data_IF_579570865571
#
_entry.id   IF_579570865571
#
_cell.length_a   1.000
_cell.length_b   1.000
_cell.length_c   1.000
_cell.angle_alpha   90.00
_cell.angle_beta   90.00
_cell.angle_gamma   90.00
#
_symmetry.space_group_name_H-M   'P 1'
#
loop_
_entity.id
_entity.type
_entity.pdbx_description
1 polymer ?
#
# COMPACT_ATOMS: atom_id res chain seq x y z
N UNK A 1 10.96 12.62 -2.78
CA UNK A 1 11.17 12.31 -1.16
C UNK A 1 10.74 14.05 -1.28
N UNK A 2 11.22 14.77 -1.35
CA UNK A 2 10.43 16.33 -0.80
C UNK A 2 9.21 16.28 -0.61
N UNK A 3 8.32 16.23 -1.43
CA UNK A 3 6.67 16.02 -1.34
C UNK A 3 6.26 15.05 0.02
N UNK A 4 6.64 13.87 0.07
CA UNK A 4 6.32 13.15 1.43
C UNK A 4 6.80 14.20 2.89
N UNK A 5 8.41 14.68 2.91
CA UNK A 5 8.55 15.84 4.01
C UNK A 5 7.47 16.74 4.03
N UNK A 6 7.08 17.62 3.07
CA UNK A 6 6.42 18.52 3.14
C UNK A 6 5.07 18.50 3.58
N UNK A 7 4.67 17.23 2.82
CA UNK A 7 3.33 16.82 3.48
C UNK A 7 3.30 16.85 5.22
N UNK A 8 4.07 15.80 5.75
CA UNK A 8 4.03 15.52 6.65
C UNK A 8 4.03 16.65 7.31
N UNK A 9 5.27 17.76 7.28
CA UNK A 9 5.01 19.09 8.40
C UNK A 9 3.84 19.68 7.86
N UNK A 10 3.18 19.63 6.82
CA UNK A 10 1.81 20.57 6.59
C UNK A 10 0.55 19.63 7.28
N UNK A 11 0.73 18.56 7.48
CA UNK A 11 -0.33 18.23 8.63
C UNK A 11 -0.12 17.84 10.02
N UNK A 12 1.09 18.25 10.19
CA UNK A 12 1.53 18.22 11.78
C UNK A 12 1.10 19.67 12.02
N UNK A 13 1.32 20.68 10.91
CA UNK A 13 0.69 22.55 11.60
C UNK A 13 -0.40 22.55 11.31
N UNK A 14 -1.26 22.06 10.51
CA UNK A 14 -3.01 22.43 10.02
C UNK A 14 -3.51 21.66 11.50
N UNK A 15 -3.27 20.28 11.83
CA UNK A 15 -3.57 19.69 13.06
C UNK A 15 -3.29 19.77 14.36
N UNK A 16 -2.59 20.70 14.72
CA UNK A 16 -1.77 21.18 15.77
C UNK A 16 -3.67 21.97 16.50
N UNK A 17 -4.06 22.91 15.89
CA UNK A 17 -4.96 23.10 16.34
C UNK A 17 -7.23 23.12 15.51
N UNK A 18 -6.53 21.92 15.36
CA UNK A 18 -7.50 20.70 15.06
C UNK A 18 -8.90 20.76 16.26
N UNK A 19 -9.75 20.44 16.09
CA UNK A 19 -10.80 19.58 17.38
C UNK A 19 -10.66 18.86 17.48
N UNK A 20 -10.64 18.08 16.21
CA UNK A 20 -9.94 16.41 16.54
C UNK A 20 -8.72 15.92 15.86
N UNK A 21 -7.44 16.11 16.82
CA UNK A 21 -6.47 15.73 15.95
C UNK A 21 -6.28 14.49 15.21
N UNK A 22 -6.17 13.19 15.73
CA UNK A 22 -6.61 12.04 15.33
C UNK A 22 -7.42 12.11 14.11
N UNK A 23 -8.70 12.65 13.73
CA UNK A 23 -9.45 12.74 12.31
C UNK A 23 -8.52 13.83 11.58
N UNK A 24 -8.70 14.56 11.56
CA UNK A 24 -7.69 15.31 10.74
C UNK A 24 -6.68 15.25 10.17
N UNK A 25 -5.55 14.55 10.78
CA UNK A 25 -4.12 13.86 10.39
C UNK A 25 -4.95 12.97 9.61
N UNK A 26 -6.17 11.81 9.91
CA UNK A 26 -6.46 10.54 9.45
C UNK A 26 -6.95 11.34 8.01
N UNK A 27 -7.61 11.70 7.44
CA UNK A 27 -8.26 12.53 6.80
C UNK A 27 -7.21 13.19 5.88
N UNK A 28 -6.66 14.30 6.06
CA UNK A 28 -5.28 14.40 5.12
C UNK A 28 -4.46 13.79 4.54
N UNK A 29 -4.25 12.46 5.53
CA UNK A 29 -3.22 11.87 5.18
C UNK A 29 -3.80 10.90 3.84
N UNK A 30 -4.84 10.19 4.13
CA UNK A 30 -6.03 9.31 3.60
C UNK A 30 -6.43 9.65 2.09
N UNK A 31 -6.83 11.22 2.32
CA UNK A 31 -7.60 11.95 0.70
C UNK A 31 -7.10 12.74 0.01
N UNK A 32 -5.38 13.04 0.53
CA UNK A 32 -4.74 14.04 0.14
C UNK A 32 -3.43 13.32 -0.51
N UNK A 33 -2.72 12.89 0.90
CA UNK A 33 -0.92 12.83 0.16
C UNK A 33 -1.03 11.41 -0.36
N UNK A 34 -1.86 9.94 0.76
CA UNK A 34 -1.33 9.36 -0.36
C UNK A 34 -2.21 9.14 -1.69
N UNK A 35 -3.52 9.35 -2.02
CA UNK A 35 -3.36 9.63 -3.63
C UNK A 35 -2.39 10.24 -4.50
N UNK A 36 -1.61 11.54 -4.03
CA UNK A 36 -0.37 12.14 -4.30
C UNK A 36 0.69 11.82 -4.55
N UNK A 37 0.82 10.22 -3.27
CA UNK A 37 2.78 10.23 -3.51
C UNK A 37 1.75 8.49 -4.25
N UNK A 38 0.90 8.08 -4.57
CA UNK A 38 0.42 6.59 -5.16
C UNK A 38 0.32 7.29 -6.59
N UNK A 39 0.58 8.61 -6.89
CA UNK A 39 0.19 8.51 -8.43
C UNK A 39 0.66 7.95 -9.36
N UNK A 40 0.42 7.18 -10.49
CA UNK A 40 0.73 6.80 -11.66
C UNK A 40 1.48 5.19 -11.41
N UNK A 41 1.12 4.54 -9.62
CA UNK A 41 1.40 3.61 -9.14
C UNK A 41 1.35 2.44 -10.24
N UNK A 42 0.18 1.97 -10.80
CA UNK A 42 -0.10 1.19 -11.74
C UNK A 42 0.75 1.32 -12.95
N UNK A 43 1.48 1.98 -13.29
CA UNK A 43 2.13 2.18 -14.29
C UNK A 43 4.02 2.53 -14.26
N UNK A 44 4.21 2.79 -13.23
CA UNK A 44 5.24 3.18 -12.63
C UNK A 44 5.68 2.33 -11.66
N UNK A 45 7.26 1.93 -11.56
CA UNK A 45 8.24 0.88 -11.00
C UNK A 45 8.56 1.67 -9.47
N UNK A 46 8.42 1.77 -8.67
CA UNK A 46 9.13 2.52 -7.15
C UNK A 46 10.21 1.91 -7.03
N UNK A 47 10.96 2.57 -6.84
CA UNK A 47 12.56 1.84 -6.15
C UNK A 47 11.83 1.03 -4.74
N UNK A 48 12.57 0.19 -4.02
CA UNK A 48 12.20 -0.29 -2.69
C UNK A 48 13.02 0.27 -1.57
N UNK A 49 14.28 1.20 -1.71
CA UNK A 49 14.05 2.65 -0.97
C UNK A 49 13.17 3.62 -0.85
N UNK A 50 12.82 3.72 -1.91
CA UNK A 50 11.80 4.69 -1.80
C UNK A 50 9.70 4.12 -1.11
N UNK A 51 9.78 3.05 -1.75
CA UNK A 51 9.00 2.61 -0.87
C UNK A 51 8.91 2.21 0.63
N UNK A 52 10.31 1.96 1.33
CA UNK A 52 10.56 1.94 2.62
C UNK A 52 10.67 2.72 3.02
N UNK A 53 11.29 4.07 2.41
CA UNK A 53 10.50 5.41 2.73
C UNK A 53 9.31 6.15 3.15
N UNK A 54 8.60 5.68 2.09
CA UNK A 54 7.19 6.35 2.57
C UNK A 54 6.40 5.10 3.45
N UNK A 55 6.56 3.93 3.52
CA UNK A 55 6.49 3.72 4.49
C UNK A 55 6.52 4.12 6.24
N UNK A 56 7.92 3.94 6.20
CA UNK A 56 8.32 4.72 7.45
C UNK A 56 7.44 6.37 7.63
N UNK A 57 7.46 6.68 7.12
CA UNK A 57 6.62 8.37 6.94
C UNK A 57 5.36 8.24 7.33
N UNK A 58 4.44 6.60 6.67
CA UNK A 58 3.46 6.66 6.66
C UNK A 58 2.58 6.34 8.68
N UNK A 59 4.05 5.24 8.80
CA UNK A 59 4.10 4.90 10.92
C UNK A 59 3.87 5.78 11.50
N UNK A 60 4.87 6.96 11.10
CA UNK A 60 5.47 8.10 11.71
C UNK A 60 4.30 9.17 12.06
N UNK A 61 3.28 9.27 11.00
CA UNK A 61 1.88 10.09 10.69
C UNK A 61 1.36 9.12 11.39
N UNK A 62 0.90 7.94 11.76
CA UNK A 62 -0.11 7.07 11.79
C UNK A 62 0.30 7.62 13.46
N UNK A 63 1.33 7.12 14.25
CA UNK A 63 1.88 7.79 15.56
C UNK A 63 1.38 9.07 15.73
N UNK A 64 2.14 10.33 15.46
CA UNK A 64 1.23 11.29 15.45
C UNK A 64 -0.01 11.64 15.90
N UNK A 65 -1.01 11.10 14.49
CA UNK A 65 -2.25 10.84 15.10
C UNK A 65 -3.20 10.25 16.03
N UNK A 66 -2.09 9.13 16.37
CA UNK A 66 -2.57 8.52 17.66
C UNK A 66 -2.20 9.28 18.77
N UNK A 67 -0.89 10.12 18.76
CA UNK A 67 -0.45 10.35 20.38
C UNK A 67 0.73 9.14 21.05
N UNK A 68 0.63 8.33 20.03
CA UNK A 68 1.82 7.52 20.57
C UNK A 68 2.96 7.64 20.25
N UNK A 69 4.14 7.04 21.04
CA UNK A 69 5.24 7.09 21.32
C UNK A 69 6.22 6.86 20.45
N UNK A 70 7.50 7.46 20.15
CA UNK A 70 7.95 7.24 18.98
C UNK A 70 8.54 5.22 18.75
N UNK A 71 8.92 4.46 19.94
CA UNK A 71 8.89 3.67 20.20
C UNK A 71 7.45 2.72 19.71
N UNK A 72 6.22 2.94 19.95
CA UNK A 72 5.21 2.28 20.03
C UNK A 72 5.18 0.83 18.26
N UNK A 73 4.83 0.04 18.31
CA UNK A 73 5.24 -1.17 17.53
C UNK A 73 3.88 -0.92 16.08
N UNK A 74 5.06 -0.96 15.29
CA UNK A 74 4.65 -0.58 13.78
C UNK A 74 3.35 -1.42 13.56
N UNK A 75 2.87 -2.22 13.79
CA UNK A 75 1.82 -3.53 14.39
C UNK A 75 0.36 -2.93 14.49
N UNK A 76 0.79 -2.40 15.71
CA UNK A 76 -0.06 -1.80 16.67
C UNK A 76 -0.81 -0.26 16.36
N UNK A 77 -0.08 0.22 15.72
CA UNK A 77 -0.12 1.58 14.86
C UNK A 77 -0.42 1.98 13.92
N UNK A 78 -0.55 0.43 12.83
CA UNK A 78 -0.93 0.72 11.54
C UNK A 78 -2.29 -0.14 12.16
N UNK A 79 -2.90 -0.66 12.52
CA UNK A 79 -4.10 -1.69 13.19
C UNK A 79 -5.19 -0.73 13.38
N UNK A 80 -4.50 0.15 14.79
CA UNK A 80 -5.80 1.55 14.98
C UNK A 80 -6.15 2.50 13.62
N UNK A 81 -5.10 2.47 13.06
CA UNK A 81 -5.26 3.59 11.66
C UNK A 81 -6.04 2.87 11.08
N UNK A 82 -5.83 1.74 10.39
CA UNK A 82 -6.51 0.76 9.71
C UNK A 82 -6.06 1.11 8.34
N UNK A 83 -4.74 1.39 8.07
CA UNK A 83 -4.13 1.85 6.90
C UNK A 83 -3.29 0.34 6.24
N UNK A 84 -3.61 0.71 4.98
CA UNK A 84 -2.88 -0.47 4.03
C UNK A 84 -1.63 -0.47 4.00
N UNK A 85 -0.34 -1.09 3.42
CA UNK A 85 0.62 -0.70 2.97
C UNK A 85 1.02 0.00 1.90
N UNK A 86 2.10 0.70 1.60
CA UNK A 86 2.28 0.99 0.24
C UNK A 86 2.53 0.27 -0.67
N UNK A 87 3.09 -1.47 -0.31
CA UNK A 87 3.14 -2.43 -1.29
C UNK A 87 2.32 -3.15 -1.26
N UNK A 88 0.93 -2.98 -0.68
CA UNK A 88 -0.48 -3.74 -1.20
C UNK A 88 -0.66 -2.67 -2.01
N UNK A 89 -0.57 -1.55 -1.54
CA UNK A 89 -1.20 -0.70 -2.54
C UNK A 89 -0.61 -0.48 -4.04
N UNK A 90 0.37 -1.00 -4.50
CA UNK A 90 1.23 -0.95 -5.14
C UNK A 90 0.66 -2.66 -6.30
N UNK A 91 0.61 -3.44 -5.23
CA UNK A 91 0.25 -4.74 -5.88
C UNK A 91 -1.50 -4.35 -6.23
N UNK A 92 -2.24 -4.15 -5.84
CA UNK A 92 -3.64 -3.71 -6.36
C UNK A 92 -3.72 -2.72 -7.30
N UNK A 93 -2.92 -2.17 -7.46
CA UNK A 93 -2.82 -1.14 -8.60
C UNK A 93 -2.50 -1.63 -10.25
N UNK A 94 -0.88 -2.45 -9.59
CA UNK A 94 -0.07 -3.18 -10.82
C UNK A 94 -1.31 -4.33 -11.49
N UNK A 95 -1.99 -4.94 -10.19
CA UNK A 95 -2.39 -6.39 -10.81
C UNK A 95 -3.75 -5.86 -11.17
N UNK A 96 -4.77 -4.97 -10.41
CA UNK A 96 -5.71 -4.48 -11.43
C UNK A 96 -5.56 -3.93 -12.87
N UNK A 97 -4.32 -3.24 -12.90
CA UNK A 97 -4.15 -3.09 -14.21
C UNK A 97 -3.64 -3.63 -15.34
N UNK A 98 -2.97 -4.74 -15.15
CA UNK A 98 -2.57 -5.66 -15.84
C UNK A 98 -4.12 -6.76 -16.49
N UNK A 99 -4.94 -7.00 -15.27
CA UNK A 99 -6.18 -7.41 -15.57
C UNK A 99 -6.71 -7.05 -16.74
N UNK A 100 -7.07 -5.40 -16.45
CA UNK A 100 -7.63 -5.02 -17.09
C UNK A 100 -7.01 -4.83 -19.10
N UNK A 101 -5.42 -4.56 -18.89
CA UNK A 101 -4.92 -4.83 -20.04
C UNK A 101 -5.08 -6.04 -20.79
N UNK A 102 -5.62 -7.63 -20.13
CA UNK A 102 -5.93 -8.53 -20.55
C UNK A 102 -7.02 -8.46 -21.36
N UNK A 103 -8.00 -7.65 -20.88
CA UNK A 103 -9.09 -7.63 -21.39
C UNK A 103 -9.46 -6.47 -22.41
N UNK A 104 -8.83 -5.47 -22.60
CA UNK A 104 -8.66 -4.70 -24.09
C UNK A 104 -8.46 -5.01 -25.64
N UNK A 105 -9.14 -4.99 -26.32
CA UNK A 105 -8.97 -5.18 -27.61
C UNK A 105 -7.22 -5.26 -28.16
N UNK A 106 -7.01 -6.32 -29.14
CA UNK A 106 -5.54 -6.16 -29.88
C UNK A 106 -4.86 -5.23 -30.29
N UNK A 107 -6.17 -4.21 -30.94
CA UNK A 107 -5.69 -3.16 -31.80
C UNK A 107 -5.41 -2.23 -30.97
N UNK A 108 -5.64 -1.86 -29.65
CA UNK A 108 -5.32 -1.05 -28.64
C UNK A 108 -3.81 -0.99 -28.39
N UNK A 109 -3.05 0.08 -28.33
CA UNK A 109 -1.49 0.00 -28.52
C UNK A 109 -0.91 -0.67 -26.79
N UNK A 110 -1.93 -0.02 -25.92
CA UNK A 110 -1.63 -0.83 -24.68
C UNK A 110 -1.67 -2.28 -24.35
N UNK A 111 -2.79 -2.66 -24.90
CA UNK A 111 -2.75 -4.74 -25.46
C UNK A 111 -1.23 -4.83 -26.30
N UNK A 112 -0.98 -3.80 -26.86
CA UNK A 112 0.16 -4.56 -27.87
C UNK A 112 1.27 -4.66 -27.46
N UNK A 113 1.84 -3.15 -26.34
CA UNK A 113 2.69 -3.20 -25.37
C UNK A 113 3.20 -4.31 -24.29
N UNK A 114 1.72 -5.23 -23.91
CA UNK A 114 1.44 -6.05 -23.51
C UNK A 114 2.19 -7.19 -23.96
N UNK A 115 1.77 -7.42 -24.86
CA UNK A 115 1.81 -8.17 -26.17
C UNK A 115 3.59 -8.38 -26.21
N UNK A 116 4.11 -7.71 -26.31
CA UNK A 116 5.48 -7.36 -26.86
C UNK A 116 6.32 -7.89 -24.94
N UNK A 117 5.65 -7.70 -24.01
CA UNK A 117 6.14 -8.21 -22.81
C UNK A 117 6.34 -9.72 -22.86
N UNK A 118 4.64 -10.19 -23.62
CA UNK A 118 4.85 -11.86 -23.44
C UNK A 118 5.87 -12.47 -24.56
N UNK A 119 5.96 -11.72 -25.60
CA UNK A 119 7.18 -12.41 -26.62
C UNK A 119 8.86 -11.99 -25.89
N UNK A 120 9.16 -12.39 -24.31
CA UNK A 120 10.47 -12.28 -23.92
C UNK A 120 11.10 -10.97 -23.42
N UNK A 121 10.33 -9.59 -23.92
CA UNK A 121 10.55 -8.61 -22.84
C UNK A 121 10.70 -8.66 -21.77
N UNK A 122 11.35 -8.97 -20.51
CA UNK A 122 10.82 -9.01 -19.30
C UNK A 122 11.36 -7.81 -18.86
N UNK A 123 10.46 -6.64 -18.74
CA UNK A 123 10.38 -5.58 -18.65
C UNK A 123 10.53 -5.24 -16.87
N UNK A 124 11.44 -4.01 -16.02
CA UNK A 124 11.07 -4.16 -14.71
C UNK A 124 9.57 -3.93 -13.94
N UNK A 125 8.88 -3.20 -14.77
CA UNK A 125 7.54 -3.79 -14.40
C UNK A 125 7.18 -5.03 -14.53
N UNK A 126 7.44 -5.94 -15.56
CA UNK A 126 6.51 -7.15 -15.59
C UNK A 126 7.19 -7.99 -14.33
N UNK A 127 8.50 -8.24 -14.14
CA UNK A 127 9.30 -8.58 -12.73
C UNK A 127 8.61 -8.19 -11.75
N UNK A 128 8.43 -7.30 -11.60
CA UNK A 128 7.97 -6.73 -9.96
C UNK A 128 6.27 -6.90 -10.29
N UNK A 129 5.59 -6.80 -11.11
CA UNK A 129 4.15 -7.34 -11.20
C UNK A 129 3.98 -8.95 -10.78
N UNK A 130 4.77 -9.73 -11.39
CA UNK A 130 4.69 -10.94 -11.21
C UNK A 130 5.56 -11.10 -9.51
N UNK A 131 6.38 -10.46 -9.23
CA UNK A 131 6.89 -10.79 -7.99
C UNK A 131 5.72 -10.17 -6.90
N UNK A 132 4.59 -9.46 -6.99
CA UNK A 132 3.53 -9.05 -6.54
C UNK A 132 2.64 -9.72 -6.52
N UNK A 133 1.98 -10.57 -7.50
CA UNK A 133 1.34 -11.31 -7.66
C UNK A 133 1.63 -12.71 -7.44
N UNK A 134 2.73 -13.34 -7.34
CA UNK A 134 2.53 -14.74 -6.90
C UNK A 134 3.17 -14.32 -5.05
N UNK A 135 3.68 -12.94 -4.51
CA UNK A 135 3.17 -13.02 -2.72
C UNK A 135 1.84 -12.66 -2.39
N UNK A 136 0.67 -12.12 -3.67
CA UNK A 136 -0.71 -11.56 -2.70
C UNK A 136 -1.98 -12.26 -3.58
N UNK A 137 -1.48 -13.07 -4.50
CA UNK A 137 -1.82 -14.19 -5.43
C UNK A 137 -1.66 -15.53 -5.32
N UNK A 138 -1.58 -15.86 -4.24
CA UNK A 138 -1.50 -17.14 -4.42
C UNK A 138 -2.26 -17.97 -5.79
N UNK A 139 -1.59 -18.24 -7.12
CA UNK A 139 -2.28 -18.90 -8.24
C UNK A 139 -2.98 -20.10 -7.92
N UNK A 140 -4.45 -19.86 -7.26
CA UNK A 140 -5.14 -21.15 -7.15
C UNK A 140 -6.18 -20.95 -8.15
N UNK A 141 -5.86 -21.95 -9.15
CA UNK A 141 -6.41 -22.39 -10.71
C UNK A 141 -8.21 -22.29 -10.13
N UNK A 142 -9.09 -21.09 -9.74
CA UNK A 142 -10.01 -21.44 -9.62
C UNK A 142 -10.73 -20.11 -9.15
N UNK A 143 -11.33 -19.60 -10.30
CA UNK A 143 -12.11 -19.03 -10.45
C UNK A 143 -12.89 -18.00 -9.47
N UNK A 144 -12.17 -17.18 -9.33
CA UNK A 144 -12.31 -16.68 -7.93
C UNK A 144 -13.23 -15.06 -8.20
N UNK A 145 -14.35 -15.58 -7.58
CA UNK A 145 -15.34 -14.34 -7.97
C UNK A 145 -15.08 -13.10 -6.84
N UNK A 146 -13.57 -13.46 -6.23
CA UNK A 146 -13.40 -12.20 -5.10
C UNK A 146 -12.62 -11.37 -6.24
N UNK A 147 -12.96 -10.29 -5.66
CA UNK A 147 -11.78 -9.00 -6.19
C UNK A 147 -10.68 -8.98 -6.09
N UNK A 148 -9.29 -8.52 -6.52
CA UNK A 148 -8.46 -8.18 -6.59
C UNK A 148 -7.73 -7.45 -5.42
N UNK A 149 -8.54 -6.68 -4.85
CA UNK A 149 -9.06 -5.65 -3.88
C UNK A 149 -8.93 -6.29 -2.52
N UNK A 150 -9.75 -7.78 -2.60
CA UNK A 150 -10.23 -8.17 -1.69
C UNK A 150 -9.17 -9.24 -1.11
N UNK A 151 -8.36 -10.08 -2.24
CA UNK A 151 -7.27 -10.90 -1.64
C UNK A 151 -5.98 -10.42 -1.12
N UNK A 152 -5.94 -8.59 -2.15
CA UNK A 152 -4.71 -8.08 -1.41
C UNK A 152 -5.09 -8.04 0.07
N UNK A 153 -6.08 -7.52 0.49
CA UNK A 153 -6.69 -7.31 1.81
C UNK A 153 -6.48 -8.22 2.52
N UNK A 154 -7.04 -9.48 2.16
CA UNK A 154 -6.77 -10.66 3.09
C UNK A 154 -5.42 -11.10 3.04
N UNK A 155 -4.40 -10.95 2.37
CA UNK A 155 -3.14 -11.65 2.75
C UNK A 155 -2.35 -10.41 3.44
N UNK A 156 -2.68 -8.90 3.75
CA UNK A 156 -2.09 -7.95 4.68
C UNK A 156 -2.88 -8.38 5.75
N UNK A 157 -3.84 -8.33 5.99
CA UNK A 157 -4.39 -8.85 6.80
C UNK A 157 -3.45 -10.50 7.96
N UNK A 158 -3.51 -11.21 7.13
CA UNK A 158 -2.54 -12.27 7.71
C UNK A 158 -1.39 -12.10 8.13
N UNK A 159 -0.59 -11.29 6.93
CA UNK A 159 0.49 -10.69 7.56
C UNK A 159 1.11 -10.16 8.70
N UNK A 160 -0.33 -9.46 9.10
CA UNK A 160 -0.18 -8.10 9.95
C UNK A 160 -0.19 -8.85 11.54
N UNK A 161 -1.55 -9.92 11.01
CA UNK A 161 -1.87 -10.81 12.49
C UNK A 161 -0.65 -11.70 12.80
N UNK A 162 0.13 -12.33 11.91
CA UNK A 162 1.27 -12.96 12.37
C UNK A 162 2.37 -12.28 12.97
N UNK A 163 2.67 -11.27 12.57
CA UNK A 163 3.59 -10.07 12.85
C UNK A 163 3.17 -9.71 14.04
N UNK A 164 1.72 -9.11 14.41
CA UNK A 164 1.56 -8.52 15.94
C UNK A 164 1.70 -10.35 16.78
N UNK A 165 1.41 -11.25 16.41
CA UNK A 165 1.50 -12.42 17.58
C UNK A 165 3.13 -12.79 17.63
N UNK A 166 3.71 -12.27 16.65
CA UNK A 166 5.02 -12.55 17.42
C UNK A 166 5.97 -11.49 18.44
N UNK A 167 4.95 -10.31 18.57
CA UNK A 167 5.50 -9.54 19.42
C UNK A 167 4.51 -9.60 20.78
N UNK A 168 5.67 -9.58 21.64
CA UNK A 168 5.31 -9.79 23.39
C UNK A 168 4.69 -8.47 23.71
N UNK A 169 5.32 -7.02 23.02
CA UNK A 169 4.97 -6.06 23.72
C UNK A 169 3.48 -5.67 22.75
N UNK A 170 2.83 -6.72 22.19
CA UNK A 170 1.38 -6.46 21.83
C UNK A 170 0.43 -7.33 22.38
N UNK A 171 1.14 -8.16 23.87
CA UNK A 171 0.12 -9.21 24.12
C UNK A 171 -1.57 -8.88 24.72
N UNK A 172 -1.11 -7.51 25.05
CA UNK A 172 -2.52 -6.75 25.62
C UNK A 172 -3.24 -6.73 24.51
N UNK A 173 -2.47 -6.09 23.48
CA UNK A 173 -3.28 -5.88 22.43
C UNK A 173 -4.01 -6.94 21.64
N UNK A 174 -4.08 -8.23 21.88
CA UNK A 174 -4.67 -9.42 21.20
C UNK A 174 -5.86 -10.12 21.82
N UNK A 175 -5.59 -9.59 23.28
CA UNK A 175 -6.93 -9.88 24.97
C UNK A 175 -7.88 -8.95 24.32
N UNK A 176 -7.85 -8.03 23.40
CA UNK A 176 -9.40 -7.07 22.75
C UNK A 176 -9.06 -7.28 21.61
#
# INVERSE_FOLDING_TARGET
MQKARRNSAVIKNKALWAYNRYEVIRMVWKGVMVPGLTFGNAVLCTNAGILSFMETRQRGVGRLALGAHGNTPNEGAMGDMGWSSFEGREAKSKIEYEARLRKLDEKMWARKVLYLFSKDIDTKWRKRTRRLASKYLHWEEGNSKRSIKSRVKDAETEHWTSKMQEKSSLALYREH
#
